data_IF_159910449834
#
_entry.id   IF_159910449834
#
_cell.length_a   1.000
_cell.length_b   1.000
_cell.length_c   1.000
_cell.angle_alpha   90.00
_cell.angle_beta   90.00
_cell.angle_gamma   90.00
#
_symmetry.space_group_name_H-M   'P 1'
#
loop_
_entity.id
_entity.type
_entity.pdbx_description
1 polymer ?
#
# COMPACT_ATOMS: atom_id res chain seq x y z
N UNK A 1 25.36 -20.22 -11.05
CA UNK A 1 25.94 -18.69 -9.69
C UNK A 1 24.72 -18.52 -8.53
N UNK A 2 24.97 -18.84 -8.22
CA UNK A 2 24.31 -19.25 -6.89
C UNK A 2 23.52 -18.07 -6.33
N UNK A 3 22.00 -18.15 -6.25
CA UNK A 3 21.28 -17.20 -5.54
C UNK A 3 20.69 -17.64 -4.86
N UNK A 4 20.80 -17.17 -3.60
CA UNK A 4 20.76 -18.22 -2.43
C UNK A 4 19.61 -17.48 -2.32
N UNK A 5 18.21 -19.12 -1.59
CA UNK A 5 17.36 -18.78 -1.09
C UNK A 5 16.93 -18.25 0.48
N UNK A 6 18.64 -18.03 0.92
CA UNK A 6 18.18 -17.09 2.50
C UNK A 6 17.82 -15.28 2.15
N UNK A 7 18.23 -14.63 1.34
CA UNK A 7 17.48 -13.45 1.31
C UNK A 7 16.21 -13.63 0.76
N UNK A 8 15.33 -14.55 0.34
CA UNK A 8 14.03 -14.34 0.27
C UNK A 8 13.30 -14.24 1.69
N UNK A 9 13.51 -14.77 2.94
CA UNK A 9 13.17 -14.85 4.00
C UNK A 9 13.30 -13.38 4.94
N UNK A 10 14.41 -13.07 5.17
CA UNK A 10 15.30 -11.83 5.89
C UNK A 10 14.35 -10.42 5.48
N UNK A 11 14.36 -10.02 4.35
CA UNK A 11 13.53 -9.25 3.56
C UNK A 11 11.99 -9.16 4.16
N UNK A 12 11.10 -10.20 4.37
CA UNK A 12 9.95 -10.35 4.15
C UNK A 12 9.47 -9.99 5.68
N UNK A 13 10.62 -9.50 7.17
CA UNK A 13 10.41 -9.41 8.17
C UNK A 13 10.47 -7.77 8.10
N UNK A 14 11.26 -7.23 7.46
CA UNK A 14 11.51 -5.90 7.38
C UNK A 14 10.70 -4.58 6.54
N UNK A 15 9.49 -5.02 5.98
CA UNK A 15 8.58 -4.68 5.62
C UNK A 15 7.13 -4.17 6.34
N UNK A 16 7.55 -4.50 7.74
CA UNK A 16 6.55 -4.25 9.00
C UNK A 16 7.00 -3.42 9.91
N UNK A 17 7.85 -2.45 10.13
CA UNK A 17 8.59 -1.44 10.76
C UNK A 17 7.89 -0.01 10.32
N UNK A 18 6.33 -0.18 11.18
CA UNK A 18 5.92 1.12 11.39
C UNK A 18 7.22 1.42 12.53
N UNK A 19 7.36 2.51 12.50
CA UNK A 19 8.50 3.24 13.83
C UNK A 19 7.26 2.88 15.11
N UNK A 20 7.74 2.35 16.40
CA UNK A 20 7.64 2.20 17.42
C UNK A 20 7.80 3.77 18.12
N UNK A 21 6.72 4.06 18.43
CA UNK A 21 6.74 5.61 19.26
C UNK A 21 8.06 5.39 20.28
N UNK A 22 8.88 6.00 20.15
CA UNK A 22 9.44 5.56 21.53
C UNK A 22 8.83 6.53 22.66
N UNK A 23 8.07 5.36 23.49
CA UNK A 23 7.84 6.00 25.12
C UNK A 23 8.59 6.26 26.06
N UNK A 24 8.69 7.74 26.38
CA UNK A 24 9.79 8.28 27.34
C UNK A 24 8.85 8.42 28.85
N UNK A 25 9.32 8.03 29.52
CA UNK A 25 8.52 7.82 31.15
C UNK A 25 8.49 8.97 31.92
N UNK A 26 7.48 8.61 32.99
CA UNK A 26 6.81 9.42 33.79
C UNK A 26 6.08 10.58 34.00
N UNK A 27 4.74 10.44 34.19
CA UNK A 27 4.22 11.41 35.41
C UNK A 27 3.66 12.95 35.15
N UNK A 28 2.71 13.13 35.34
CA UNK A 28 1.56 13.17 36.40
C UNK A 28 0.04 13.91 35.54
N UNK A 29 -0.60 14.00 36.32
CA UNK A 29 -2.33 14.57 36.16
C UNK A 29 -3.25 13.80 35.04
N UNK A 30 -4.54 13.34 35.92
CA UNK A 30 -5.88 13.04 35.77
C UNK A 30 -6.77 13.97 34.88
N UNK A 31 -7.14 13.15 34.17
CA UNK A 31 -8.25 13.98 33.37
C UNK A 31 -8.29 13.87 31.72
N UNK A 32 -8.44 12.48 31.10
CA UNK A 32 -8.56 12.74 29.44
C UNK A 32 -8.45 11.27 28.69
N UNK A 33 -9.33 10.24 29.27
CA UNK A 33 -9.27 8.49 29.19
C UNK A 33 -9.93 8.64 27.61
N UNK A 34 -10.86 9.70 26.84
CA UNK A 34 -11.66 9.11 25.51
C UNK A 34 -10.63 9.04 24.54
N UNK A 35 -9.67 9.99 24.94
CA UNK A 35 -8.45 10.74 23.25
C UNK A 35 -8.15 8.92 22.67
N UNK A 36 -7.41 8.15 24.18
CA UNK A 36 -6.57 7.11 23.75
C UNK A 36 -7.03 5.75 23.23
N UNK A 37 -7.99 5.82 23.20
CA UNK A 37 -8.79 4.42 23.05
C UNK A 37 -9.08 4.95 21.11
N UNK A 38 -9.86 6.02 20.83
CA UNK A 38 -9.68 6.28 18.94
C UNK A 38 -8.36 6.66 18.95
N UNK A 39 -7.25 6.70 19.03
CA UNK A 39 -5.77 6.95 18.68
C UNK A 39 -5.44 5.28 18.19
N UNK A 40 -5.75 4.47 19.79
CA UNK A 40 -5.38 3.06 19.37
C UNK A 40 -6.30 2.25 18.38
N UNK A 41 -6.99 2.73 18.28
CA UNK A 41 -8.45 2.12 17.35
C UNK A 41 -7.77 2.51 15.76
N UNK A 42 -7.34 3.43 15.53
CA UNK A 42 -7.17 4.57 14.47
C UNK A 42 -5.78 3.36 13.51
N UNK A 43 -5.12 3.26 15.11
CA UNK A 43 -3.63 2.62 14.40
C UNK A 43 -3.87 1.28 14.42
N UNK A 44 -4.60 0.69 14.87
CA UNK A 44 -4.40 -0.91 14.41
C UNK A 44 -5.77 -1.12 13.33
N UNK A 45 -6.25 -0.42 12.88
CA UNK A 45 -7.07 -0.33 12.02
C UNK A 45 -5.78 -0.02 10.34
N UNK A 46 -4.88 0.90 11.07
CA UNK A 46 -4.01 1.18 10.06
C UNK A 46 -3.32 -0.23 9.94
N UNK A 47 -2.60 -0.88 10.62
CA UNK A 47 -1.39 -1.93 10.50
C UNK A 47 -2.75 -3.15 10.04
N UNK A 48 -3.70 -3.42 10.56
CA UNK A 48 -4.85 -4.50 9.72
C UNK A 48 -4.54 -3.94 8.12
N UNK A 49 -4.91 -2.70 7.88
CA UNK A 49 -5.27 -2.11 6.47
C UNK A 49 -3.83 -2.88 5.80
N UNK A 50 -2.67 -2.32 6.45
CA UNK A 50 -1.34 -2.27 5.96
C UNK A 50 -1.06 -3.98 5.42
N UNK A 51 -1.03 -5.10 6.88
CA UNK A 51 -1.02 -6.12 6.82
C UNK A 51 -2.01 -6.81 5.29
N UNK A 52 -3.20 -6.36 5.34
CA UNK A 52 -4.12 -6.90 4.42
C UNK A 52 -3.74 -6.49 2.94
N UNK A 53 -2.98 -5.25 2.45
CA UNK A 53 -2.58 -5.12 1.20
C UNK A 53 -1.31 -5.71 0.89
N UNK A 54 -0.64 -5.69 2.27
CA UNK A 54 0.95 -6.39 1.73
C UNK A 54 0.62 -7.75 1.98
N UNK A 55 0.53 -8.57 2.05
CA UNK A 55 -0.25 -10.21 1.86
C UNK A 55 -0.16 -9.89 0.06
N UNK A 56 -0.97 -9.52 -0.30
CA UNK A 56 -0.91 -9.07 -2.13
C UNK A 56 -1.98 -9.82 -2.05
N UNK A 57 -2.93 -9.27 -3.55
CA UNK A 57 -3.91 -9.78 -4.13
C UNK A 57 -3.77 -9.79 -5.76
N UNK A 58 -4.36 -10.83 -6.12
CA UNK A 58 -4.96 -11.23 -7.69
C UNK A 58 -5.65 -10.13 -7.80
N UNK A 59 -5.04 -9.40 -9.23
CA UNK A 59 -5.72 -8.55 -10.15
C UNK A 59 -5.43 -8.41 -10.99
N UNK A 60 -6.58 -8.03 -12.22
CA UNK A 60 -6.39 -8.01 -13.79
C UNK A 60 -5.69 -7.02 -13.88
N UNK A 61 -4.88 -6.42 -14.55
CA UNK A 61 -3.74 -5.52 -14.69
C UNK A 61 -3.10 -4.89 -15.97
N UNK A 62 -4.24 -3.61 -16.63
CA UNK A 62 -4.22 -3.47 -17.59
C UNK A 62 -3.01 -2.67 -18.89
N UNK A 63 -2.86 -3.46 -19.92
CA UNK A 63 -1.48 -3.41 -20.43
C UNK A 63 -1.64 -1.95 -21.37
N UNK A 64 -0.25 -1.62 -22.12
CA UNK A 64 -0.42 -0.33 -22.21
C UNK A 64 -1.58 0.00 -23.95
N UNK A 65 -1.41 -1.53 -24.33
CA UNK A 65 -2.01 -1.74 -25.46
C UNK A 65 -3.71 -2.46 -25.69
N UNK A 66 -3.97 -2.24 -24.02
CA UNK A 66 -5.25 -3.00 -23.36
C UNK A 66 -5.30 -4.11 -23.01
N UNK A 67 -4.50 -4.67 -23.37
CA UNK A 67 -4.35 -6.66 -23.12
C UNK A 67 -4.65 -6.83 -21.35
N UNK A 68 -5.31 -7.55 -20.73
CA UNK A 68 -5.35 -7.75 -19.70
C UNK A 68 -4.50 -8.75 -18.71
N UNK A 69 -3.41 -8.79 -18.24
CA UNK A 69 -3.12 -9.64 -17.23
C UNK A 69 -3.07 -10.01 -15.61
N UNK A 70 -3.26 -11.24 -15.63
CA UNK A 70 -3.53 -11.14 -13.69
C UNK A 70 -1.83 -10.88 -13.52
N UNK A 71 -1.89 -10.39 -11.87
CA UNK A 71 -0.81 -9.49 -11.33
C UNK A 71 -1.25 -9.86 -10.18
N UNK A 72 -0.49 -9.75 -8.96
CA UNK A 72 -0.34 -10.39 -7.47
C UNK A 72 0.19 -8.78 -7.31
N UNK A 73 -0.73 -7.97 -6.28
CA UNK A 73 -0.24 -6.83 -6.49
C UNK A 73 -0.23 -6.58 -4.84
N UNK A 74 1.27 -6.36 -3.99
CA UNK A 74 1.55 -6.15 -2.65
C UNK A 74 1.52 -4.60 -2.40
N UNK A 75 1.11 -3.77 -1.65
CA UNK A 75 1.12 -2.44 -1.29
C UNK A 75 1.50 -1.99 0.41
N UNK A 76 2.33 -1.53 0.74
CA UNK A 76 3.29 -1.49 2.11
C UNK A 76 3.92 -0.38 2.46
N UNK A 77 4.01 0.07 3.51
CA UNK A 77 5.13 1.46 3.66
C UNK A 77 6.24 1.18 4.14
N UNK A 78 7.14 1.72 3.21
CA UNK A 78 8.79 1.56 3.23
C UNK A 78 9.53 2.10 4.35
N UNK A 79 10.77 1.52 4.71
CA UNK A 79 11.80 1.78 5.76
C UNK A 79 11.63 3.24 5.70
N UNK A 80 11.47 4.21 4.43
CA UNK A 80 11.81 5.57 4.43
C UNK A 80 10.35 6.09 4.37
N UNK A 81 9.30 5.65 5.47
CA UNK A 81 8.16 6.17 5.63
C UNK A 81 7.54 6.40 4.27
N UNK A 82 7.67 5.60 2.38
CA UNK A 82 6.96 5.95 1.89
C UNK A 82 6.07 4.34 1.36
N UNK A 83 4.48 4.74 1.06
CA UNK A 83 4.06 3.45 -0.10
C UNK A 83 4.71 3.53 -1.35
N UNK A 84 4.99 2.07 -1.35
CA UNK A 84 4.96 1.41 -2.57
C UNK A 84 4.48 -0.18 -2.43
N UNK A 85 4.70 -0.26 -4.22
CA UNK A 85 3.94 -1.29 -4.59
C UNK A 85 5.10 -2.39 -4.81
N UNK A 86 4.70 -3.27 -4.99
CA UNK A 86 5.22 -4.49 -5.59
C UNK A 86 3.97 -4.86 -6.57
N UNK A 87 4.06 -5.27 -7.72
CA UNK A 87 3.99 -6.37 -8.74
C UNK A 87 4.56 -7.43 -9.14
N UNK A 88 3.93 -8.62 -8.78
CA UNK A 88 4.46 -10.13 -9.47
C UNK A 88 3.56 -10.96 -10.51
N UNK A 89 4.35 -11.38 -11.28
CA UNK A 89 4.00 -12.71 -12.12
C UNK A 89 3.99 -13.60 -11.95
N UNK A 90 3.45 -14.80 -12.32
CA UNK A 90 3.84 -16.09 -12.37
C UNK A 90 3.73 -16.61 -13.30
N UNK A 91 5.24 -17.02 -13.51
CA UNK A 91 6.29 -17.92 -14.47
C UNK A 91 6.34 -19.30 -14.57
N UNK A 92 6.16 -20.49 -15.29
CA UNK A 92 5.83 -21.53 -14.66
C UNK A 92 5.69 -22.23 -13.18
N UNK A 93 5.01 -21.49 -12.64
CA UNK A 93 4.23 -21.86 -11.60
C UNK A 93 4.88 -21.46 -10.59
N UNK A 94 5.80 -20.36 -10.61
CA UNK A 94 6.78 -19.52 -9.82
C UNK A 94 6.41 -18.17 -10.04
N UNK A 95 6.28 -17.57 -8.36
CA UNK A 95 6.21 -16.63 -8.26
C UNK A 95 7.11 -15.22 -8.80
N UNK A 96 7.52 -14.52 -9.81
CA UNK A 96 8.57 -13.54 -9.39
C UNK A 96 8.19 -12.33 -9.75
N UNK A 97 9.19 -11.50 -8.57
CA UNK A 97 8.71 -10.08 -7.85
C UNK A 97 9.18 -9.21 -9.06
N UNK A 98 8.07 -8.33 -9.53
CA UNK A 98 8.13 -7.22 -10.57
C UNK A 98 8.87 -6.33 -9.26
N UNK A 99 9.71 -5.05 -10.57
CA UNK A 99 10.45 -3.93 -9.86
C UNK A 99 9.18 -2.82 -8.94
N UNK A 100 9.65 -2.73 -7.66
CA UNK A 100 9.14 -1.56 -6.78
C UNK A 100 8.75 -0.56 -7.58
N UNK A 101 7.57 0.26 -6.77
CA UNK A 101 7.09 1.26 -7.23
C UNK A 101 6.56 2.63 -6.54
N UNK A 102 7.24 3.39 -6.02
CA UNK A 102 6.46 4.67 -5.37
C UNK A 102 5.47 4.95 -6.03
N UNK A 103 3.96 4.87 -4.59
CA UNK A 103 2.76 5.11 -5.07
C UNK A 103 2.50 6.92 -4.65
N UNK A 104 2.09 6.93 -5.20
CA UNK A 104 1.34 8.82 -5.53
C UNK A 104 0.43 9.00 -5.34
N UNK A 105 -0.57 8.24 -5.28
CA UNK A 105 -1.77 8.21 -4.97
C UNK A 105 -2.83 7.43 -5.80
N UNK A 106 -4.25 7.14 -5.57
CA UNK A 106 -5.29 6.18 -6.17
C UNK A 106 -6.53 7.04 -6.52
N UNK A 107 -6.85 6.30 -7.37
CA UNK A 107 -7.98 6.94 -7.94
C UNK A 107 -9.28 6.00 -8.46
N UNK A 108 -10.63 5.93 -8.36
CA UNK A 108 -11.71 5.01 -8.85
C UNK A 108 -11.74 5.71 -10.53
N UNK A 109 -11.60 4.99 -10.96
CA UNK A 109 -11.78 4.69 -12.70
C UNK A 109 -13.24 4.64 -13.10
N UNK A 110 -13.64 4.61 -14.00
CA UNK A 110 -14.75 3.60 -15.13
C UNK A 110 -14.29 2.50 -15.57
N UNK A 111 -15.44 1.63 -15.78
CA UNK A 111 -15.05 0.34 -16.61
C UNK A 111 -14.31 0.73 -17.82
N UNK A 112 -13.54 -0.29 -18.31
CA UNK A 112 -12.46 -0.19 -19.25
C UNK A 112 -13.49 -0.34 -20.85
N UNK A 113 -13.48 0.42 -22.35
CA UNK A 113 -14.40 0.26 -22.67
C UNK A 113 -14.34 -0.94 -23.44
N UNK A 114 -15.75 -1.58 -23.39
CA UNK A 114 -16.01 -2.79 -23.99
C UNK A 114 -16.21 -3.45 -22.65
N UNK A 115 -15.54 -3.61 -21.44
CA UNK A 115 -15.87 -4.06 -20.51
C UNK A 115 -17.32 -4.21 -19.84
N UNK A 116 -18.03 -2.84 -20.17
CA UNK A 116 -19.53 -2.48 -19.54
C UNK A 116 -20.59 -3.77 -20.53
N UNK A 117 -19.97 -4.06 -21.41
CA UNK A 117 -21.00 -5.12 -22.25
C UNK A 117 -20.89 -6.19 -21.94
N UNK A 118 -19.56 -7.16 -21.50
CA UNK A 118 -19.33 -8.22 -20.76
C UNK A 118 -20.42 -8.26 -19.61
N UNK A 119 -20.40 -7.49 -18.57
CA UNK A 119 -20.48 -7.49 -17.23
C UNK A 119 -22.06 -7.50 -17.01
N UNK A 120 -23.03 -7.13 -17.96
CA UNK A 120 -24.02 -6.91 -18.28
C UNK A 120 -25.05 -8.20 -19.01
N UNK A 121 -24.21 -8.74 -20.05
CA UNK A 121 -24.02 -10.07 -20.41
C UNK A 121 -24.21 -11.66 -19.45
N UNK A 122 -23.45 -11.10 -18.64
CA UNK A 122 -23.20 -12.34 -17.44
C UNK A 122 -24.26 -12.34 -16.08
N UNK A 123 -25.56 -11.56 -16.71
CA UNK A 123 -26.33 -11.46 -15.34
C UNK A 123 -25.72 -11.09 -13.94
N UNK A 124 -24.86 -10.04 -14.63
CA UNK A 124 -24.29 -9.66 -12.72
C UNK A 124 -24.20 -8.27 -13.32
N UNK A 125 -25.77 -7.43 -12.53
CA UNK A 125 -25.64 -6.16 -12.43
C UNK A 125 -24.60 -5.64 -11.51
N UNK A 126 -23.46 -5.04 -12.26
CA UNK A 126 -22.17 -4.69 -11.30
C UNK A 126 -22.36 -3.16 -11.89
N UNK A 127 -23.43 -2.79 -10.97
CA UNK A 127 -23.10 -1.36 -10.96
C UNK A 127 -22.14 -0.68 -10.40
N UNK A 128 -21.10 -1.36 -9.67
CA UNK A 128 -20.28 -1.43 -9.00
C UNK A 128 -18.62 -0.51 -9.19
N UNK A 129 -17.62 0.60 -9.49
CA UNK A 129 -16.72 0.77 -9.69
C UNK A 129 -15.58 -0.27 -8.82
N UNK A 130 -15.32 -1.33 -10.12
CA UNK A 130 -14.15 -2.63 -9.93
C UNK A 130 -12.93 -1.95 -10.16
N UNK A 131 -12.71 -0.38 -10.91
CA UNK A 131 -11.39 -0.37 -11.38
C UNK A 131 -11.18 0.51 -10.76
N UNK A 132 -9.54 0.61 -10.65
CA UNK A 132 -9.02 1.88 -9.60
C UNK A 132 -7.67 1.82 -10.71
N UNK A 133 -7.16 3.18 -10.57
CA UNK A 133 -5.73 3.76 -10.97
C UNK A 133 -5.02 3.56 -9.82
N UNK A 134 -3.91 3.11 -10.05
CA UNK A 134 -2.39 3.80 -8.72
C UNK A 134 -1.54 4.92 -9.71
N UNK A 135 -0.96 5.63 -9.13
CA UNK A 135 -0.21 6.70 -9.77
C UNK A 135 0.75 6.22 -9.01
N UNK A 136 1.99 5.37 -9.77
CA UNK A 136 3.36 5.48 -9.33
C UNK A 136 4.26 5.89 -10.75
N UNK A 137 5.04 6.66 -10.21
CA UNK A 137 5.97 7.64 -11.07
C UNK A 137 5.54 7.83 -12.19
N UNK A 138 6.14 7.66 -13.56
CA UNK A 138 6.17 8.11 -14.63
C UNK A 138 4.49 7.69 -15.35
N UNK A 139 3.44 6.37 -14.76
CA UNK A 139 2.56 5.99 -15.44
C UNK A 139 1.72 5.36 -14.50
N UNK A 140 0.16 5.56 -14.73
CA UNK A 140 -0.56 5.19 -13.82
C UNK A 140 -0.58 3.09 -14.33
N UNK A 141 -1.01 3.05 -13.29
CA UNK A 141 -1.21 1.63 -13.68
C UNK A 141 -2.82 1.70 -12.94
N UNK A 142 -3.73 0.85 -14.25
CA UNK A 142 -5.39 0.46 -14.01
C UNK A 142 -4.99 -0.99 -13.91
N UNK A 143 -6.30 -1.21 -12.63
CA UNK A 143 -6.44 -2.44 -12.23
C UNK A 143 -8.11 -2.91 -12.18
N UNK A 144 -8.40 -4.15 -12.24
CA UNK A 144 -10.02 -4.40 -12.18
C UNK A 144 -10.17 -5.51 -11.33
N UNK A 145 -10.65 -5.24 -9.93
CA UNK A 145 -10.52 -6.02 -9.07
C UNK A 145 -11.54 -7.41 -9.10
N UNK A 146 -11.74 -8.53 -8.39
CA UNK A 146 -12.44 -9.25 -8.37
C UNK A 146 -14.38 -9.08 -7.66
N UNK A 147 -13.98 -8.01 -7.05
CA UNK A 147 -15.31 -7.34 -5.76
C UNK A 147 -15.42 -5.89 -5.98
N UNK A 148 -16.46 -5.65 -5.59
CA UNK A 148 -16.62 -4.24 -5.35
C UNK A 148 -15.99 -3.60 -4.20
N UNK A 149 -16.27 -4.52 -3.04
CA UNK A 149 -14.95 -4.86 -1.60
C UNK A 149 -13.63 -4.96 -1.66
N UNK A 150 -12.93 -5.45 -2.51
CA UNK A 150 -11.76 -5.49 -3.13
C UNK A 150 -11.15 -3.94 -3.58
N UNK A 151 -12.35 -3.63 -4.61
CA UNK A 151 -12.17 -2.65 -4.92
C UNK A 151 -11.97 -1.10 -3.85
N UNK A 152 -12.65 -1.41 -3.09
CA UNK A 152 -12.97 -0.26 -1.88
C UNK A 152 -11.84 -0.50 -0.92
N UNK A 153 -11.38 -2.09 -0.69
CA UNK A 153 -10.56 -2.34 0.42
C UNK A 153 -9.07 -1.31 0.05
N UNK A 154 -8.66 -1.36 -1.91
CA UNK A 154 -7.33 -1.28 -2.18
C UNK A 154 -7.34 0.59 -2.10
N UNK A 155 -8.53 1.17 -2.61
CA UNK A 155 -9.04 2.57 -2.27
C UNK A 155 -8.69 3.38 -0.99
N UNK A 156 -9.25 2.84 0.07
CA UNK A 156 -9.89 3.49 1.09
C UNK A 156 -8.39 2.92 1.94
N UNK A 157 -7.70 1.25 1.73
CA UNK A 157 -6.69 1.34 2.38
C UNK A 157 -5.13 2.07 1.67
N UNK A 158 -5.18 2.25 0.50
CA UNK A 158 -3.66 2.77 -0.17
C UNK A 158 -3.81 4.35 0.13
N UNK A 159 -5.03 4.83 0.39
CA UNK A 159 -5.29 6.56 0.36
C UNK A 159 -4.99 6.58 2.30
N UNK A 160 -5.51 5.86 3.49
CA UNK A 160 -4.97 5.86 4.40
C UNK A 160 -3.53 5.84 4.44
N UNK A 161 -2.86 4.71 4.01
CA UNK A 161 -1.71 4.39 3.94
C UNK A 161 -0.97 5.94 3.40
N UNK A 162 -1.22 6.46 2.32
CA UNK A 162 -0.78 7.53 1.73
C UNK A 162 -1.10 9.16 2.74
N UNK A 163 -1.97 8.98 3.23
CA UNK A 163 -2.24 9.93 4.59
C UNK A 163 -1.40 10.06 5.83
N UNK A 164 -1.36 8.95 6.14
CA UNK A 164 0.04 8.34 7.12
C UNK A 164 1.48 8.36 6.32
N UNK A 165 1.37 8.23 5.63
CA UNK A 165 3.14 8.59 4.56
C UNK A 165 3.25 9.77 4.85
N UNK A 166 2.28 11.01 4.35
CA UNK A 166 2.31 12.55 4.52
C UNK A 166 2.58 12.53 5.91
N UNK A 167 2.36 12.36 6.98
CA UNK A 167 1.63 12.78 8.26
C UNK A 167 3.73 12.33 8.84
N UNK A 168 3.95 11.29 8.56
CA UNK A 168 5.52 11.11 8.55
C UNK A 168 6.95 12.21 8.51
N UNK A 169 6.56 12.83 7.08
CA UNK A 169 7.37 13.58 6.46
C UNK A 169 8.20 14.84 7.71
N UNK A 170 7.32 15.48 7.95
CA UNK A 170 7.56 16.60 9.17
C UNK A 170 8.82 16.07 10.43
N UNK A 171 8.27 14.67 10.41
CA UNK A 171 9.26 13.82 11.62
C UNK A 171 10.57 13.72 11.24
N UNK A 172 10.72 13.31 10.13
CA UNK A 172 12.17 13.26 9.03
C UNK A 172 12.72 14.42 8.71
N UNK A 173 12.22 15.22 8.64
CA UNK A 173 12.92 16.45 8.29
C UNK A 173 13.23 17.31 9.72
N UNK A 174 12.76 17.08 10.82
CA UNK A 174 13.42 17.32 12.50
C UNK A 174 14.65 16.49 12.95
N UNK A 175 14.43 15.20 12.57
CA UNK A 175 15.59 14.33 12.67
C UNK A 175 17.48 14.95 12.15
N UNK A 176 16.80 15.14 11.07
CA UNK A 176 17.77 15.32 10.04
C UNK A 176 18.65 16.95 10.61
N UNK A 177 17.72 17.58 10.85
CA UNK A 177 18.41 19.14 11.49
C UNK A 177 19.03 18.83 12.69
N UNK A 178 19.16 18.55 13.71
CA UNK A 178 19.52 18.04 14.70
C UNK A 178 20.86 17.63 14.73
N UNK A 179 21.23 16.73 13.58
CA UNK A 179 22.70 16.28 13.11
C UNK A 179 23.41 17.36 12.52
N UNK A 180 22.95 18.05 12.49
CA UNK A 180 23.96 19.22 11.76
C UNK A 180 24.53 20.48 12.98
N UNK A 181 24.33 20.01 13.90
CA UNK A 181 24.68 21.27 15.11
C UNK A 181 25.46 20.51 15.94
N UNK A 182 26.07 19.11 15.41
CA UNK A 182 26.91 18.59 16.68
C UNK A 182 28.43 18.38 15.85
N UNK A 183 28.77 18.75 14.87
CA UNK A 183 30.12 18.86 14.23
C UNK A 183 30.76 20.47 14.56
N UNK A 184 30.50 21.19 14.88
CA UNK A 184 31.05 22.69 15.12
C UNK A 184 31.36 22.99 16.45
N UNK A 185 32.98 22.30 16.73
CA UNK A 185 32.84 22.53 18.22
C UNK A 185 34.13 21.81 18.65
#
# INVERSE_FOLDING_TARGET
>A
MHLNVWDRAKDQQEWCLLPARADTPTEDGSEGDSLRDDEAASTAGLLAMAATLGRGHELLKRSKKGDLHFRRLSVYVDRHGCVALRLQKKVMGAMMRGKKRLVTGIDAIAAWPGRELLQSLDGQDTLGQRHFCIRAGRKNLEFEAKSDHECTMFIEGIGRLLAYAASLKPLQAAGQASQHHASSG
#
